data_IF_058536071786
#
_entry.id   IF_058536071786
#
_cell.length_a   1.000
_cell.length_b   1.000
_cell.length_c   1.000
_cell.angle_alpha   90.00
_cell.angle_beta   90.00
_cell.angle_gamma   90.00
#
_symmetry.space_group_name_H-M   'P 1'
#
loop_
_entity.id
_entity.type
_entity.pdbx_description
1 polymer ?
#
# COMPACT_ATOMS: atom_id res chain seq x y z
N UNK A 1 9.35 21.88 -1.47
CA UNK A 1 8.30 21.50 -0.38
C UNK A 1 8.10 20.04 -0.56
N UNK A 2 8.01 19.38 0.12
CA UNK A 2 8.01 17.89 0.55
C UNK A 2 6.56 17.65 0.47
N UNK A 3 5.57 17.04 -0.36
CA UNK A 3 4.73 16.84 -0.82
C UNK A 3 4.44 15.15 0.28
N UNK A 4 3.26 15.26 0.86
CA UNK A 4 3.10 13.84 1.53
C UNK A 4 2.70 12.11 0.21
N UNK A 5 3.50 11.31 0.06
CA UNK A 5 3.15 10.82 -0.82
C UNK A 5 1.54 10.46 -0.96
N UNK A 6 0.94 10.58 -0.33
CA UNK A 6 -0.91 10.45 -0.43
C UNK A 6 -1.07 11.67 -1.05
N UNK A 7 -0.46 13.24 -1.18
CA UNK A 7 -0.70 14.03 -2.02
C UNK A 7 -0.21 14.46 -3.13
N UNK A 8 1.15 13.67 -3.99
CA UNK A 8 1.70 13.68 -5.37
C UNK A 8 1.09 12.61 -6.41
N UNK A 9 -0.04 14.11 -6.72
CA UNK A 9 -0.92 13.66 -8.47
C UNK A 9 0.03 13.08 -9.21
N UNK A 10 1.27 13.14 -9.39
CA UNK A 10 2.03 12.53 -10.54
C UNK A 10 3.54 11.61 -10.17
N UNK A 11 3.43 10.39 -11.07
CA UNK A 11 4.73 9.60 -11.16
C UNK A 11 5.53 9.97 -11.77
N UNK A 12 6.72 9.62 -11.45
CA UNK A 12 7.64 10.07 -12.10
C UNK A 12 8.94 9.06 -11.88
N UNK A 13 9.54 8.54 -13.01
CA UNK A 13 10.52 7.45 -12.94
C UNK A 13 10.24 5.85 -12.81
N UNK A 14 8.76 5.75 -12.18
CA UNK A 14 8.16 4.26 -11.44
C UNK A 14 6.93 4.04 -12.76
N UNK A 15 6.88 4.54 -13.74
CA UNK A 15 5.79 4.48 -15.06
C UNK A 15 5.62 3.02 -15.31
N UNK A 16 7.04 2.28 -15.51
CA UNK A 16 6.79 1.25 -16.09
C UNK A 16 6.16 0.28 -15.15
N UNK A 17 6.60 0.04 -14.01
CA UNK A 17 6.34 -0.70 -12.37
C UNK A 17 4.56 -0.36 -12.26
N UNK A 18 4.00 0.80 -12.34
CA UNK A 18 2.97 1.14 -12.53
C UNK A 18 2.18 0.45 -13.52
N UNK A 19 3.03 0.59 -14.84
CA UNK A 19 2.03 -0.17 -15.92
C UNK A 19 2.28 -1.53 -15.94
N UNK A 20 3.30 -2.17 -15.09
CA UNK A 20 2.94 -3.70 -15.03
C UNK A 20 1.98 -3.86 -13.86
N UNK A 21 1.60 -3.64 -12.92
CA UNK A 21 0.67 -3.94 -11.67
C UNK A 21 -0.01 -3.24 -12.04
N UNK A 22 -0.87 -2.28 -12.91
CA UNK A 22 -2.09 -1.88 -13.63
C UNK A 22 -2.07 -3.28 -14.64
N UNK A 23 -1.57 -3.50 -15.49
CA UNK A 23 -1.55 -5.25 -16.44
C UNK A 23 -2.19 -6.48 -15.41
N UNK A 24 -1.22 -6.79 -14.05
CA UNK A 24 -1.38 -7.51 -13.62
C UNK A 24 -3.10 -7.23 -12.64
N UNK A 25 -3.15 -6.10 -12.51
CA UNK A 25 -4.71 -6.16 -12.02
C UNK A 25 -5.81 -6.30 -13.14
N UNK A 26 -5.83 -5.95 -14.35
CA UNK A 26 -6.89 -5.71 -15.52
C UNK A 26 -7.04 -7.01 -15.83
N UNK A 27 -5.86 -8.15 -16.25
CA UNK A 27 -5.80 -9.62 -15.92
C UNK A 27 -6.10 -10.27 -15.03
N UNK A 28 -6.20 -10.07 -13.54
CA UNK A 28 -7.06 -10.26 -12.41
C UNK A 28 -6.21 -11.52 -12.32
N UNK A 29 -4.65 -10.97 -12.12
CA UNK A 29 -3.63 -11.86 -11.63
C UNK A 29 -2.54 -11.17 -10.63
N UNK A 30 -3.07 -9.86 -10.35
CA UNK A 30 -2.30 -8.95 -9.31
C UNK A 30 -2.44 -9.74 -8.01
N UNK A 31 -1.45 -10.05 -7.35
CA UNK A 31 -1.10 -10.67 -5.84
C UNK A 31 -1.54 -10.14 -5.28
N UNK A 32 -2.24 -10.58 -4.14
CA UNK A 32 -2.22 -10.21 -2.91
C UNK A 32 -1.65 -9.56 -2.01
N UNK A 33 -0.33 -9.93 -2.03
CA UNK A 33 0.48 -9.07 -1.20
C UNK A 33 1.30 -9.01 -2.17
N UNK A 34 1.90 -7.46 -2.05
CA UNK A 34 2.98 -6.71 -2.45
C UNK A 34 4.00 -6.26 -1.86
N UNK A 35 5.42 -6.61 -1.85
CA UNK A 35 6.43 -5.97 -1.18
C UNK A 35 7.30 -4.79 -2.26
N UNK A 36 7.12 -3.34 -1.96
CA UNK A 36 7.87 -2.58 -2.78
C UNK A 36 9.12 -2.30 -1.75
N UNK A 37 10.25 -2.46 -1.79
CA UNK A 37 11.42 -2.70 -1.67
C UNK A 37 12.78 -1.64 -2.06
N UNK A 38 13.36 -0.89 -1.45
CA UNK A 38 14.03 0.20 -1.95
C UNK A 38 14.78 0.95 -0.99
N UNK A 39 15.38 2.33 -1.59
CA UNK A 39 15.59 3.17 -0.59
C UNK A 39 14.91 4.02 -0.62
N UNK A 40 13.99 5.06 0.74
CA UNK A 40 13.52 6.17 1.40
C UNK A 40 13.93 7.14 0.19
N UNK A 41 12.28 7.85 0.08
CA UNK A 41 12.18 8.68 -1.04
C UNK A 41 12.53 8.39 -2.50
N UNK A 42 12.71 6.96 -2.92
CA UNK A 42 12.45 6.51 -4.28
C UNK A 42 11.16 6.63 -4.70
N UNK A 43 10.25 6.93 -4.04
CA UNK A 43 8.77 6.99 -5.20
C UNK A 43 7.90 5.88 -4.22
N UNK A 44 8.20 4.73 -3.82
CA UNK A 44 7.19 3.62 -3.47
C UNK A 44 5.91 3.95 -2.75
N UNK A 45 6.16 4.94 -1.98
CA UNK A 45 4.57 4.74 -1.42
C UNK A 45 4.08 5.86 -2.28
N UNK A 46 4.45 6.87 -3.35
CA UNK A 46 3.46 7.46 -4.36
C UNK A 46 3.22 6.38 -5.56
N UNK A 47 3.94 5.50 -5.52
CA UNK A 47 3.32 4.31 -6.73
C UNK A 47 2.76 3.76 -5.66
N UNK A 48 2.50 3.53 -4.83
CA UNK A 48 1.40 2.54 -3.72
C UNK A 48 -0.18 3.21 -3.64
N UNK A 49 0.24 4.48 -3.24
CA UNK A 49 -1.08 5.44 -3.75
C UNK A 49 -2.08 5.39 -5.24
N UNK A 50 -1.57 5.70 -5.88
CA UNK A 50 -1.85 5.80 -7.62
C UNK A 50 -2.07 4.64 -7.58
N UNK A 51 -1.64 3.27 -7.52
CA UNK A 51 -2.15 2.08 -7.96
C UNK A 51 -3.73 2.27 -7.18
N UNK A 52 -3.80 2.26 -5.90
CA UNK A 52 -4.53 2.23 -5.44
C UNK A 52 -5.76 3.20 -5.73
N UNK A 53 -5.47 4.70 -5.60
CA UNK A 53 -6.38 5.59 -6.67
C UNK A 53 -6.70 4.52 -7.90
N UNK A 54 -6.02 4.53 -8.84
CA UNK A 54 -6.69 4.01 -10.11
C UNK A 54 -7.56 2.99 -9.73
N UNK A 55 -7.52 2.06 -9.16
CA UNK A 55 -8.27 0.84 -8.53
C UNK A 55 -9.39 1.77 -8.01
N UNK A 56 -9.55 2.12 -6.53
CA UNK A 56 -10.42 2.61 -6.57
C UNK A 56 -11.78 3.76 -7.29
N UNK A 57 -10.64 4.48 -8.26
CA UNK A 57 -11.42 5.74 -8.65
C UNK A 57 -12.07 4.79 -9.91
N UNK A 58 -12.06 4.01 -10.55
CA UNK A 58 -12.30 3.26 -11.56
C UNK A 58 -13.71 3.26 -12.27
N UNK A 59 -14.45 3.59 -11.03
CA UNK A 59 -16.00 4.00 -11.68
C UNK A 59 -16.73 5.36 -11.26
N UNK A 60 -15.37 5.89 -11.08
CA UNK A 60 -15.85 7.67 -10.56
C UNK A 60 -15.71 8.41 -12.01
N UNK A 61 -16.69 10.05 -11.54
CA UNK A 61 -16.18 10.29 -12.83
C UNK A 61 -15.19 10.84 -13.44
N UNK A 62 -14.43 11.41 -12.52
CA UNK A 62 -12.89 11.75 -12.52
C UNK A 62 -11.94 10.81 -12.31
N UNK A 63 -12.04 9.81 -12.90
CA UNK A 63 -10.79 8.57 -13.17
C UNK A 63 -9.30 8.72 -13.02
N UNK A 64 -8.70 8.01 -12.84
CA UNK A 64 -6.84 8.10 -13.13
C UNK A 64 -6.36 8.43 -14.17
N UNK A 65 -5.92 9.34 -14.94
CA UNK A 65 -5.22 9.37 -16.13
C UNK A 65 -4.21 8.68 -16.21
N UNK A 66 -4.32 7.65 -17.25
CA UNK A 66 -3.16 6.70 -17.22
C UNK A 66 -2.67 6.71 -18.26
N UNK A 67 -3.12 7.83 -19.42
CA UNK A 67 -1.61 8.34 -19.99
C UNK A 67 -0.68 9.34 -19.62
N UNK A 68 -0.62 9.82 -18.66
CA UNK A 68 0.04 10.81 -18.29
C UNK A 68 0.40 10.51 -16.65
N UNK A 69 -0.11 9.43 -16.43
CA UNK A 69 0.20 9.33 -15.02
C UNK A 69 0.23 9.68 -13.88
N UNK A 70 -1.15 10.50 -13.84
CA UNK A 70 -1.66 11.22 -12.50
C UNK A 70 -2.82 11.17 -12.58
N UNK A 71 -2.88 11.83 -10.97
CA UNK A 71 -4.17 11.30 -10.63
C UNK A 71 -5.04 12.95 -10.69
N UNK A 72 -6.59 13.04 -10.83
CA UNK A 72 -7.64 13.79 -11.16
C UNK A 72 -7.73 14.62 -9.68
N UNK A 73 -7.54 15.35 -9.28
CA UNK A 73 -7.45 15.98 -7.95
C UNK A 73 -9.16 16.33 -7.69
N UNK A 74 -9.97 16.35 -8.62
CA UNK A 74 -11.56 16.34 -8.26
C UNK A 74 -11.78 14.87 -7.99
N UNK A 75 -11.30 14.02 -8.34
CA UNK A 75 -11.49 12.56 -7.83
C UNK A 75 -11.98 12.52 -6.55
N UNK A 76 -13.21 11.79 -6.34
CA UNK A 76 -13.52 11.72 -4.88
C UNK A 76 -12.74 10.51 -3.72
N UNK A 77 -11.66 9.75 -4.56
CA UNK A 77 -10.78 8.83 -3.93
C UNK A 77 -9.58 9.48 -3.65
N UNK A 78 -9.15 10.20 -4.24
CA UNK A 78 -8.10 11.33 -3.98
C UNK A 78 -8.50 11.60 -2.94
N UNK A 79 -9.51 12.48 -2.54
CA UNK A 79 -9.56 13.32 -1.38
C UNK A 79 -9.72 12.34 -0.15
N UNK A 80 -10.56 11.65 -0.14
CA UNK A 80 -10.33 10.23 0.89
C UNK A 80 -9.19 9.79 1.62
N UNK A 81 -8.52 9.58 0.34
CA UNK A 81 -6.79 8.71 0.76
C UNK A 81 -6.47 9.71 1.67
N UNK A 82 -6.07 10.70 1.01
CA UNK A 82 -5.29 12.01 1.68
C UNK A 82 -5.96 12.10 3.20
N UNK A 83 -7.19 12.08 3.68
CA UNK A 83 -7.50 11.72 4.96
C UNK A 83 -7.54 10.48 5.15
N UNK A 84 -7.15 9.83 5.12
CA UNK A 84 -7.31 8.40 5.40
C UNK A 84 -8.73 8.29 6.03
N UNK A 85 -9.58 8.23 5.20
CA UNK A 85 -10.55 8.46 5.41
C UNK A 85 -12.02 7.59 4.37
N UNK A 86 -10.81 6.75 3.19
CA UNK A 86 -11.41 6.21 2.43
C UNK A 86 -11.81 4.84 3.14
N UNK A 87 -12.94 3.92 2.86
CA UNK A 87 -13.64 3.14 3.43
C UNK A 87 -12.76 1.48 3.25
N UNK A 88 -12.31 1.49 1.67
CA UNK A 88 -11.83 0.58 0.97
C UNK A 88 -9.80 0.83 1.35
N UNK A 89 -9.54 0.99 2.20
CA UNK A 89 -8.52 2.19 2.62
C UNK A 89 -7.81 2.11 3.61
N UNK A 90 -6.87 1.04 4.13
CA UNK A 90 -6.12 1.28 5.62
C UNK A 90 -5.16 1.56 5.71
N UNK A 91 -4.30 2.64 6.23
CA UNK A 91 -3.26 3.27 6.29
C UNK A 91 -2.31 2.52 7.62
N UNK A 92 -1.15 2.02 7.74
CA UNK A 92 -0.12 1.57 8.59
C UNK A 92 1.04 1.84 8.85
N UNK A 93 1.26 2.73 9.65
CA UNK A 93 2.58 3.70 9.51
C UNK A 93 3.19 3.55 10.46
N UNK A 94 4.63 4.24 11.04
CA UNK A 94 5.05 4.69 12.64
C UNK A 94 4.28 5.68 13.01
N UNK A 95 3.64 5.86 13.82
CA UNK A 95 2.92 6.96 14.58
C UNK A 95 4.22 8.15 15.00
N UNK A 96 3.53 9.15 15.65
CA UNK A 96 4.81 9.86 15.99
C UNK A 96 5.35 9.62 17.20
N UNK A 97 6.37 10.06 16.99
CA UNK A 97 7.61 9.62 18.62
C UNK A 97 7.34 8.63 18.83
N UNK A 98 6.74 7.57 18.38
CA UNK A 98 7.33 5.71 18.61
C UNK A 98 8.49 5.47 17.24
N UNK A 99 8.98 4.59 17.96
CA UNK A 99 10.29 4.06 16.94
C UNK A 99 9.92 2.60 16.45
N UNK A 100 8.71 2.02 16.86
CA UNK A 100 8.33 0.73 16.16
C UNK A 100 6.81 1.24 15.95
N UNK A 101 6.18 -0.20 15.20
CA UNK A 101 5.02 -0.03 14.63
C UNK A 101 4.22 -1.61 15.43
N UNK A 102 3.68 -1.20 16.33
CA UNK A 102 3.21 -2.28 17.64
C UNK A 102 2.03 -3.18 17.30
N UNK A 103 1.67 -4.10 18.15
CA UNK A 103 1.53 -4.94 17.68
C UNK A 103 0.01 -4.57 17.71
N UNK A 104 -0.43 -3.77 18.76
CA UNK A 104 -2.41 -3.16 19.06
C UNK A 104 -2.07 -2.33 17.36
N UNK A 105 -2.07 -1.89 16.48
CA UNK A 105 -1.52 -1.46 15.16
C UNK A 105 -2.54 -2.53 14.16
N UNK A 106 -1.32 -3.29 14.26
CA UNK A 106 -1.75 -4.59 13.19
C UNK A 106 -3.12 -5.23 13.73
N UNK A 107 -3.21 -5.66 15.16
CA UNK A 107 -4.56 -6.26 15.59
C UNK A 107 -5.79 -5.29 15.06
N UNK A 108 -5.89 -3.78 15.51
CA UNK A 108 -7.00 -2.77 14.47
C UNK A 108 -6.89 -3.44 13.17
N UNK A 109 -5.87 -3.04 12.31
CA UNK A 109 -5.90 -3.42 10.86
C UNK A 109 -6.80 -5.15 10.79
N UNK A 110 -6.12 -5.97 11.67
CA UNK A 110 -6.86 -7.15 11.26
C UNK A 110 -8.56 -7.10 11.43
N UNK A 111 -8.96 -6.51 12.27
CA UNK A 111 -10.46 -6.51 13.32
C UNK A 111 -11.00 -5.56 11.48
N UNK A 112 -10.08 -4.21 10.97
CA UNK A 112 -10.77 -3.63 9.91
C UNK A 112 -11.43 -4.57 9.10
N UNK A 113 -9.88 -5.78 8.84
CA UNK A 113 -10.40 -6.78 7.65
C UNK A 113 -11.36 -7.72 7.34
N UNK A 114 -11.82 -7.95 8.70
CA UNK A 114 -12.85 -9.19 9.18
C UNK A 114 -14.58 -8.26 8.83
N UNK A 115 -14.45 -6.57 9.00
CA UNK A 115 -15.18 -6.63 8.95
C UNK A 115 -16.06 -6.60 7.42
N UNK A 116 -17.30 -6.74 7.64
CA UNK A 116 -18.26 -6.92 5.98
C UNK A 116 -17.83 -5.20 5.44
N UNK A 117 -18.20 -5.90 3.86
CA UNK A 117 -17.64 -4.98 3.25
C UNK A 117 -19.18 -4.10 2.53
N UNK A 118 -19.77 -3.07 2.65
CA UNK A 118 -20.57 -2.42 1.92
C UNK A 118 -20.77 -2.40 0.65
N UNK A 119 -19.87 -2.90 0.06
CA UNK A 119 -19.47 -2.89 -1.42
C UNK A 119 -18.75 -3.99 -1.97
N UNK A 120 -18.50 -5.07 -2.74
CA UNK A 120 -17.85 -5.80 -3.30
C UNK A 120 -16.67 -5.58 -3.75
N UNK A 121 -15.86 -4.38 -4.08
CA UNK A 121 -14.19 -3.75 -4.23
C UNK A 121 -13.37 -4.36 -3.20
N UNK A 122 -12.15 -4.02 -4.10
CA UNK A 122 -10.92 -4.81 -3.43
C UNK A 122 -11.00 -3.24 -1.85
N UNK A 123 -10.03 -3.86 -1.52
CA UNK A 123 -9.93 -3.29 0.23
C UNK A 123 -8.26 -3.04 -0.02
N UNK A 124 -7.46 -2.19 0.11
CA UNK A 124 -5.96 -2.24 0.23
C UNK A 124 -5.66 -1.49 1.84
N UNK A 125 -4.36 -2.53 2.48
CA UNK A 125 -3.98 -1.94 3.46
C UNK A 125 -2.38 -2.12 3.16
N UNK A 126 -2.51 -0.61 3.10
CA UNK A 126 -0.89 0.00 2.88
C UNK A 126 0.29 0.04 4.14
N UNK A 127 0.81 -0.92 4.39
CA UNK A 127 2.10 -0.48 5.47
C UNK A 127 3.17 -0.37 4.91
N UNK A 128 3.34 0.85 5.50
CA UNK A 128 4.72 1.77 4.83
C UNK A 128 5.99 1.34 6.43
N UNK A 129 7.21 1.82 5.83
CA UNK A 129 8.30 1.21 6.82
C UNK A 129 8.13 0.26 7.87
N UNK A 130 7.94 -1.11 6.72
CA UNK A 130 7.93 -2.39 7.58
C UNK A 130 9.08 -2.51 8.06
N UNK A 131 9.96 -2.14 8.02
CA UNK A 131 11.52 -2.36 8.72
C UNK A 131 10.94 -2.20 10.36
N UNK A 132 10.08 -1.34 10.49
CA UNK A 132 9.84 -0.67 11.92
C UNK A 132 9.20 -1.68 12.66
N UNK A 133 8.42 -2.35 12.50
CA UNK A 133 7.43 -3.12 13.10
C UNK A 133 8.53 -4.19 13.85
N UNK A 134 7.54 -4.29 14.97
CA UNK A 134 8.57 -5.08 16.03
C UNK A 134 8.35 -6.54 15.89
N UNK A 135 9.25 -7.63 16.62
CA UNK A 135 8.73 -8.99 16.62
C UNK A 135 7.08 -9.27 16.69
N UNK A 136 6.66 -8.89 17.35
CA UNK A 136 5.24 -9.63 17.91
C UNK A 136 3.82 -8.72 16.52
N UNK A 137 4.44 -7.74 16.12
CA UNK A 137 3.62 -7.13 15.00
C UNK A 137 4.19 -7.96 14.14
N UNK A 138 5.16 -8.71 13.48
CA UNK A 138 5.42 -9.27 12.18
C UNK A 138 5.32 -10.73 12.26
N UNK A 139 4.95 -11.14 13.45
CA UNK A 139 4.27 -12.46 13.54
C UNK A 139 2.57 -12.42 13.40
N UNK A 140 1.92 -11.39 14.04
CA UNK A 140 0.09 -11.06 13.54
C UNK A 140 0.36 -10.72 11.80
N UNK A 141 1.42 -10.28 11.56
CA UNK A 141 0.92 -9.39 9.93
C UNK A 141 1.38 -11.00 9.13
N UNK A 142 2.09 -11.72 9.63
CA UNK A 142 2.95 -13.27 8.48
C UNK A 142 1.07 -13.53 8.78
N UNK A 143 0.94 -14.04 10.04
CA UNK A 143 -0.77 -14.90 10.20
C UNK A 143 -1.72 -14.65 9.03
N UNK A 144 -2.18 -13.25 8.97
CA UNK A 144 -2.65 -12.81 8.12
C UNK A 144 -2.79 -12.45 6.40
N UNK A 145 -1.18 -12.30 6.25
CA UNK A 145 -0.84 -12.37 4.97
C UNK A 145 -0.63 -13.75 4.55
N UNK A 146 -0.58 -14.46 4.86
CA UNK A 146 -0.58 -15.62 4.70
C UNK A 146 -2.30 -16.54 4.15
N UNK A 147 -3.47 -15.86 4.54
CA UNK A 147 -4.53 -16.08 4.16
C UNK A 147 -5.66 -14.83 4.35
N UNK A 148 -5.63 -14.38 3.39
CA UNK A 148 -5.97 -13.08 3.38
C UNK A 148 -7.36 -13.21 2.69
N UNK A 149 -8.10 -12.22 3.82
CA UNK A 149 -9.49 -12.58 3.07
C UNK A 149 -9.50 -12.32 1.97
N UNK A 150 -10.56 -12.63 1.32
CA UNK A 150 -11.30 -12.33 -0.57
C UNK A 150 -11.09 -10.98 -0.70
N UNK A 151 -10.84 -10.36 -2.05
CA UNK A 151 -10.31 -8.64 -2.11
C UNK A 151 -9.78 -8.33 -1.03
N UNK A 152 -8.89 -8.68 -0.33
CA UNK A 152 -8.22 -7.35 0.52
C UNK A 152 -6.59 -7.79 0.25
N UNK A 153 -5.89 -6.67 -0.21
CA UNK A 153 -4.61 -6.52 -1.11
C UNK A 153 -3.88 -6.20 -0.16
N UNK A 154 -2.62 -6.20 0.31
CA UNK A 154 -1.55 -5.74 0.95
C UNK A 154 -0.76 -5.02 0.40
N UNK A 155 -0.14 -4.12 0.74
CA UNK A 155 1.08 -3.61 -0.06
C UNK A 155 1.97 -3.12 0.98
N UNK A 156 3.50 -3.69 1.22
CA UNK A 156 4.08 -3.54 2.28
C UNK A 156 5.36 -2.69 1.26
N UNK A 157 5.60 -1.84 2.26
CA UNK A 157 6.84 -0.47 1.85
C UNK A 157 8.07 -0.55 2.65
N UNK A 158 9.08 -1.12 1.87
CA UNK A 158 10.38 -1.14 3.01
C UNK A 158 10.98 -0.32 2.34
N UNK A 159 11.87 0.87 3.47
CA UNK A 159 12.50 2.07 3.10
C UNK A 159 13.81 1.61 3.49
N UNK A 160 14.17 0.54 4.15
CA UNK A 160 15.44 0.03 4.81
C UNK A 160 16.69 -0.26 3.54
N UNK A 161 17.79 0.13 3.37
CA UNK A 161 18.54 0.19 2.67
C UNK A 161 19.77 -0.68 3.34
N UNK A 162 19.24 -1.91 2.62
CA UNK A 162 20.29 -3.18 3.52
C UNK A 162 21.22 -3.40 2.37
N UNK A 163 22.18 -2.83 2.89
CA UNK A 163 23.57 -3.14 2.16
C UNK A 163 23.50 -4.71 2.96
N UNK A 164 23.20 -5.54 2.21
CA UNK A 164 23.29 -6.79 2.25
C UNK A 164 23.83 -7.87 1.61
N UNK A 165 24.66 -8.91 1.92
CA UNK A 165 26.01 -9.22 0.99
C UNK A 165 25.07 -10.58 1.17
N UNK A 166 24.34 -11.63 2.46
CA UNK A 166 24.08 -12.56 2.73
C UNK A 166 23.30 -12.96 2.99
N UNK A 167 21.75 -12.82 2.12
CA UNK A 167 20.70 -13.33 3.13
C UNK A 167 20.29 -14.53 2.99
N UNK A 168 20.39 -15.07 4.90
CA UNK A 168 20.06 -15.81 5.40
C UNK A 168 18.47 -16.62 4.41
N UNK A 169 18.38 -17.47 4.15
CA UNK A 169 16.94 -18.08 3.68
C UNK A 169 15.12 -17.66 4.81
N UNK A 170 15.85 -17.62 6.11
CA UNK A 170 15.14 -16.64 6.85
C UNK A 170 14.48 -15.08 7.31
N UNK A 171 15.49 -14.74 6.67
CA UNK A 171 15.53 -13.69 6.50
C UNK A 171 15.00 -13.19 5.13
N UNK A 172 14.49 -13.92 4.20
CA UNK A 172 13.86 -13.43 3.23
C UNK A 172 12.55 -12.72 3.07
N UNK A 173 11.85 -11.77 3.05
CA UNK A 173 10.42 -11.63 3.07
C UNK A 173 9.98 -11.78 1.31
N UNK A 174 10.48 -12.84 0.61
CA UNK A 174 10.06 -13.16 -0.47
C UNK A 174 8.45 -13.37 0.03
#
# INVERSE_FOLDING_TARGET
MNLKPSENTKIYGMENFFNELVGLYKHKKMPNKILLSGKKGSGKSTLAYHLINYILSENEEHKYDLENFSINKDNKSYKLLQNNSHPNFYLIDLLTEKKSIDVGQIREMINYTNKSTFNNKARFILIDNVENLNKNSVNALLKIIEEPNENVFFILINNSCLLYTSPSPRDSWA
#
